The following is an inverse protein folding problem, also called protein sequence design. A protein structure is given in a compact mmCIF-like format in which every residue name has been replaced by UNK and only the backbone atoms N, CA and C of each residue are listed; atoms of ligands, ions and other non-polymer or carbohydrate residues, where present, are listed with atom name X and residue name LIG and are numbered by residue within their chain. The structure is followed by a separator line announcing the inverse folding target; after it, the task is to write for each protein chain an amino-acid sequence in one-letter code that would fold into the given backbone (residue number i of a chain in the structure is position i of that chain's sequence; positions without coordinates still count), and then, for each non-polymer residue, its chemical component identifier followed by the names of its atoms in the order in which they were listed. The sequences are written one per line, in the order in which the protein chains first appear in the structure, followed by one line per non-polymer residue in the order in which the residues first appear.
data_IF_119077158950
#
_entry.id   IF_119077158950
#
_cell.length_a   1.000
_cell.length_b   1.000
_cell.length_c   1.000
_cell.angle_alpha   90.00
_cell.angle_beta   90.00
_cell.angle_gamma   90.00
#
_symmetry.space_group_name_H-M   'P 1'
#
loop_
_entity.id
_entity.type
_entity.pdbx_description
1 polymer ?
#
# COMPACT_ATOMS: atom_id res chain seq x y z
N UNK A 1 -3.54 -11.01 24.81
CA UNK A 1 -3.73 -9.94 24.73
C UNK A 1 -4.97 -9.61 23.97
N UNK A 2 -5.90 -8.89 23.86
CA UNK A 2 -7.38 -8.58 23.11
C UNK A 2 -7.44 -9.19 21.94
N UNK A 3 -8.25 -9.89 20.99
CA UNK A 3 -7.83 -10.29 19.62
C UNK A 3 -7.68 -8.80 18.63
N UNK A 4 -8.79 -7.59 19.39
CA UNK A 4 -8.72 -6.70 18.57
C UNK A 4 -7.40 -5.70 18.49
N UNK A 5 -6.54 -6.00 20.11
CA UNK A 5 -5.61 -4.82 19.77
C UNK A 5 -4.19 -5.63 18.76
N UNK A 6 -4.25 -7.10 19.32
CA UNK A 6 -3.53 -7.67 18.21
C UNK A 6 -3.86 -7.94 16.73
N UNK A 7 -4.53 -7.75 16.42
CA UNK A 7 -4.78 -7.40 14.81
C UNK A 7 -4.62 -5.91 14.51
N UNK A 8 -5.09 -5.20 15.54
CA UNK A 8 -5.21 -3.08 14.80
C UNK A 8 -3.44 -3.10 15.03
N UNK A 9 -2.63 -3.48 15.71
CA UNK A 9 -1.24 -3.26 16.36
C UNK A 9 -0.48 -4.15 14.68
N UNK A 10 -0.96 -5.29 14.28
CA UNK A 10 -0.47 -5.50 13.71
C UNK A 10 -0.41 -5.15 11.86
N UNK A 11 -1.41 -4.42 11.54
CA UNK A 11 -1.82 -3.73 10.45
C UNK A 11 -1.06 -1.96 10.76
N UNK A 12 -1.12 -1.58 11.65
CA UNK A 12 -0.75 -0.59 11.97
C UNK A 12 0.35 0.41 11.09
N UNK A 13 1.48 -0.58 10.78
CA UNK A 13 2.93 -0.26 10.07
C UNK A 13 2.06 -0.08 7.96
N UNK A 14 1.29 -1.02 7.78
CA UNK A 14 0.68 -1.13 6.56
C UNK A 14 -0.30 0.15 6.47
N UNK A 15 -1.37 0.40 7.28
CA UNK A 15 -1.99 1.40 6.93
C UNK A 15 -1.50 2.76 7.23
N UNK A 16 -0.21 3.38 8.04
CA UNK A 16 0.58 4.30 7.74
C UNK A 16 1.09 4.04 6.86
N UNK A 17 1.84 3.27 5.86
CA UNK A 17 2.58 3.44 4.53
C UNK A 17 1.23 4.05 3.84
N UNK A 18 0.24 3.16 3.56
CA UNK A 18 -1.30 3.40 2.52
C UNK A 18 -1.23 4.74 2.65
N UNK A 19 -1.47 5.43 4.36
CA UNK A 19 -2.09 7.06 3.94
C UNK A 19 -0.73 7.89 4.05
N UNK A 20 0.62 7.45 3.92
CA UNK A 20 1.71 8.15 3.01
C UNK A 20 1.89 8.03 1.85
N UNK A 21 1.35 6.69 0.94
CA UNK A 21 1.18 6.53 -0.32
C UNK A 21 0.05 7.60 -1.18
N UNK A 22 -1.22 7.92 -0.21
CA UNK A 22 -2.26 8.29 -0.88
C UNK A 22 -2.04 9.78 -1.70
N UNK A 23 -1.27 10.72 -1.24
CA UNK A 23 -0.81 12.16 -1.74
C UNK A 23 -0.50 11.67 -2.96
N UNK A 24 0.53 10.60 -3.27
CA UNK A 24 1.97 10.52 -4.15
C UNK A 24 1.04 9.24 -5.45
N UNK A 25 0.40 8.51 -4.95
CA UNK A 25 -0.40 7.59 -5.86
C UNK A 25 -1.93 8.14 -5.91
N UNK A 26 -2.31 6.83 -6.80
CA UNK A 26 -4.08 7.50 -6.55
C UNK A 26 -4.89 5.97 -5.73
N UNK A 27 -5.92 6.70 -4.74
CA UNK A 27 -6.17 6.13 -3.58
C UNK A 27 -6.23 4.62 -4.20
N UNK A 28 -6.67 3.74 -5.01
CA UNK A 28 -6.88 2.40 -5.92
C UNK A 28 -5.21 1.93 -5.83
N UNK A 29 -4.44 2.11 -5.88
CA UNK A 29 -2.72 1.88 -5.73
C UNK A 29 -2.39 1.92 -4.29
N UNK A 30 -2.39 2.84 -3.51
CA UNK A 30 -2.29 2.64 -2.12
C UNK A 30 -3.08 1.65 -1.17
N UNK A 31 -4.58 1.43 -1.73
CA UNK A 31 -5.14 0.08 -1.39
C UNK A 31 -4.71 -1.07 -1.96
N UNK A 32 -4.24 -1.38 -2.28
CA UNK A 32 -3.96 -2.34 -3.21
C UNK A 32 -2.33 -2.96 -2.76
N UNK A 33 -1.77 -1.88 -2.28
CA UNK A 33 -0.16 -1.95 -1.15
C UNK A 33 -0.98 -2.62 -0.15
N UNK A 34 -2.05 -1.89 0.97
CA UNK A 34 -2.09 -2.12 1.88
C UNK A 34 -3.20 -3.41 1.95
N UNK A 35 -3.57 -3.72 1.21
CA UNK A 35 -4.33 -5.10 0.87
C UNK A 35 -2.88 -6.18 0.92
N UNK A 36 -2.19 -5.97 -0.23
CA UNK A 36 -1.32 -7.15 -0.47
C UNK A 36 -0.28 -7.30 0.75
N UNK A 37 0.26 -6.12 0.73
CA UNK A 37 1.47 -6.07 2.41
C UNK A 37 0.37 -7.21 3.62
N UNK A 38 -1.01 -6.98 4.07
CA UNK A 38 -1.87 -7.08 4.92
C UNK A 38 -2.04 -8.54 4.97
N UNK A 39 -2.17 -9.14 3.53
CA UNK A 39 -2.10 -10.51 3.50
C UNK A 39 -0.78 -11.23 3.11
N UNK A 40 0.28 -10.96 3.00
CA UNK A 40 1.49 -11.60 3.03
C UNK A 40 1.89 -11.46 4.13
N UNK A 41 1.70 -10.85 5.48
CA UNK A 41 1.94 -10.67 6.70
C UNK A 41 0.92 -12.08 7.49
N UNK A 42 -0.32 -12.17 6.89
CA UNK A 42 -1.15 -13.49 7.31
C UNK A 42 -0.76 -14.60 6.82
N UNK A 43 0.30 -14.58 5.87
CA UNK A 43 0.76 -15.96 5.33
C UNK A 43 2.39 -15.75 5.94
N UNK A 44 2.63 -15.25 7.11
CA UNK A 44 3.94 -15.48 7.65
C UNK A 44 4.65 -14.27 7.89
N UNK A 45 4.81 -13.82 6.18
CA UNK A 45 5.67 -12.98 5.96
C UNK A 45 5.94 -11.61 7.37
N UNK A 46 7.08 -11.09 7.27
CA UNK A 46 7.31 -9.52 8.24
C UNK A 46 6.62 -8.63 7.56
N UNK A 47 6.47 -7.51 8.30
CA UNK A 47 5.91 -5.93 7.13
C UNK A 47 6.49 -5.77 6.62
N UNK A 48 8.43 -6.07 6.93
CA UNK A 48 9.79 -5.60 5.56
C UNK A 48 9.65 -6.21 4.46
N UNK A 49 10.00 -7.79 4.55
CA UNK A 49 9.45 -8.55 3.49
C UNK A 49 8.65 -8.30 2.37
N UNK A 50 7.25 -8.61 3.37
CA UNK A 50 5.95 -8.21 2.86
C UNK A 50 6.01 -7.06 1.93
N UNK A 51 6.21 -5.67 2.15
CA UNK A 51 6.50 -4.34 1.64
C UNK A 51 7.16 -4.50 0.32
N UNK A 52 8.65 -4.85 0.46
CA UNK A 52 9.95 -5.11 -0.47
C UNK A 52 9.09 -5.99 -1.67
N UNK A 53 8.44 -6.75 -1.60
CA UNK A 53 7.74 -8.06 -1.98
C UNK A 53 6.96 -7.49 -3.18
N UNK A 54 5.96 -6.37 -2.65
CA UNK A 54 4.80 -5.90 -3.41
C UNK A 54 4.99 -4.78 -3.96
N UNK A 55 6.37 -3.68 -3.26
CA UNK A 55 7.13 -2.89 -4.48
C UNK A 55 7.68 -3.43 -5.59
N UNK A 56 8.42 -4.74 -5.64
CA UNK A 56 8.88 -5.55 -6.71
C UNK A 56 7.80 -5.88 -8.16
N UNK A 57 6.46 -5.83 -7.79
CA UNK A 57 5.27 -5.62 -8.43
C UNK A 57 4.90 -5.17 -9.34
N UNK A 58 5.64 -3.35 -9.09
CA UNK A 58 4.96 -2.36 -9.57
C UNK A 58 5.67 -2.05 -10.68
N UNK A 59 5.44 -1.38 -11.93
CA UNK A 59 5.73 -0.92 -13.06
C UNK A 59 5.16 0.38 -13.13
N UNK A 60 6.02 1.42 -12.68
CA UNK A 60 5.48 2.98 -12.53
C UNK A 60 4.26 3.29 -12.13
N UNK A 61 4.29 2.73 -10.53
CA UNK A 61 3.35 3.19 -9.55
C UNK A 61 1.87 2.55 -9.64
N UNK A 62 2.09 1.11 -10.17
CA UNK A 62 1.01 0.59 -11.06
C UNK A 62 1.08 -1.33 -10.52
N UNK A 63 -0.11 -1.22 -10.64
CA UNK A 63 0.22 -3.54 -10.44
C UNK A 63 -0.84 -4.11 -11.69
N UNK A 64 0.33 -3.82 -12.89
CA UNK A 64 -0.30 -4.56 -14.30
C UNK A 64 -0.51 -5.87 -13.67
N UNK A 65 -1.81 -6.52 -14.23
CA UNK A 65 -2.74 -5.99 -15.38
C UNK A 65 -3.99 -5.27 -14.75
N UNK A 66 -4.01 -5.45 -13.23
CA UNK A 66 -4.71 -4.45 -12.39
C UNK A 66 -5.08 -3.20 -12.25
N UNK A 67 -4.20 -2.60 -12.29
CA UNK A 67 -3.79 -1.34 -12.41
C UNK A 67 -3.40 -1.02 -14.16
N UNK A 68 -4.41 -0.06 -14.96
CA UNK A 68 -3.14 0.36 -15.79
C UNK A 68 -1.97 1.09 -15.83
N UNK A 69 -0.94 1.36 -16.85
CA UNK A 69 0.11 2.48 -16.72
C UNK A 69 -0.53 3.60 -17.22
N UNK A 70 -0.90 4.28 -16.03
CA UNK A 70 -1.38 5.80 -15.64
C UNK A 70 -0.04 6.04 -15.34
N UNK A 71 0.58 6.66 -16.25
CA UNK A 71 1.44 8.30 -16.08
C UNK A 71 0.35 9.30 -15.59
N UNK A 72 0.07 9.34 -14.01
CA UNK A 72 -0.64 10.16 -13.36
C UNK A 72 0.22 11.62 -13.44
N UNK A 73 -0.57 12.67 -14.56
CA UNK A 73 0.29 14.00 -14.33
C UNK A 73 0.45 14.60 -12.52
N UNK A 74 1.13 14.47 -12.30
CA UNK A 74 1.72 15.77 -10.85
C UNK A 74 1.18 17.16 -11.40
N UNK A 75 -0.06 17.35 -11.97
CA UNK A 75 -0.61 18.92 -11.44
C UNK A 75 -2.00 18.88 -10.91
N UNK A 76 -1.81 19.47 -9.69
CA UNK A 76 -2.98 19.87 -9.21
C UNK A 76 -2.94 19.43 -7.75
N UNK A 77 -2.57 20.05 -6.64
CA UNK A 77 -3.36 20.90 -5.53
C UNK A 77 -2.65 21.56 -4.67
N UNK A 78 -1.86 22.41 -5.16
CA UNK A 78 -1.30 23.55 -4.42
C UNK A 78 -1.82 24.75 -4.75
N UNK A 79 -3.73 25.14 -4.71
CA UNK A 79 -4.18 26.23 -4.94
C UNK A 79 -5.36 26.50 -4.28
N UNK A 80 -5.34 27.13 -3.15
CA UNK A 80 -6.36 28.14 -2.35
C UNK A 80 -5.70 27.91 -0.99
#
# INVERSE_FOLDING_TARGET
MPLRRQVLSAVRPVVGYGLHELPLTSPAHAMYEVAAISYLMGMGYSYADAHRVVESWEVGEAFPPYQGTVHYHHHMIHSI
#
